data_IF_948353143225
#
_entry.id   IF_948353143225
#
_cell.length_a   1.000
_cell.length_b   1.000
_cell.length_c   1.000
_cell.angle_alpha   90.00
_cell.angle_beta   90.00
_cell.angle_gamma   90.00
#
_symmetry.space_group_name_H-M   'P 1'
#
loop_
_entity.id
_entity.type
_entity.pdbx_description
1 polymer ?
#
# COMPACT_ATOMS: atom_id res chain seq x y z
N UNK A 1 -30.13 -4.94 -4.15
CA UNK A 1 -28.86 -5.09 -4.76
C UNK A 1 -27.16 -6.07 -4.05
N UNK A 2 -26.40 -6.64 -4.85
CA UNK A 2 -25.61 -7.15 -4.36
C UNK A 2 -24.71 -6.52 -3.72
N UNK A 3 -24.20 -6.62 -2.30
CA UNK A 3 -22.94 -6.15 -1.54
C UNK A 3 -21.76 -5.70 -2.48
N UNK A 4 -21.31 -4.88 -2.61
CA UNK A 4 -19.77 -4.38 -2.94
C UNK A 4 -18.80 -5.30 -2.08
N UNK A 5 -18.08 -6.10 -2.86
CA UNK A 5 -16.47 -6.60 -2.00
C UNK A 5 -15.73 -6.21 -2.33
N UNK A 6 -14.64 -5.98 -1.31
CA UNK A 6 -12.99 -5.48 -1.12
C UNK A 6 -12.65 -6.41 -1.90
N UNK A 7 -11.54 -6.55 -3.02
CA UNK A 7 -10.57 -6.79 -3.40
C UNK A 7 -9.76 -7.88 -2.04
N UNK A 8 -9.73 -9.31 -2.57
CA UNK A 8 -8.86 -9.88 -0.93
C UNK A 8 -7.46 -9.44 -1.44
N UNK A 9 -7.15 -9.33 -2.30
CA UNK A 9 -5.59 -9.13 -2.47
C UNK A 9 -5.02 -7.56 -2.34
N UNK A 10 -5.93 -6.76 -2.39
CA UNK A 10 -6.16 -5.09 -2.18
C UNK A 10 -5.95 -4.79 -0.48
N UNK A 11 -6.82 -5.77 0.18
CA UNK A 11 -6.92 -5.45 1.19
C UNK A 11 -6.06 -6.43 2.17
N UNK A 12 -5.30 -7.53 1.68
CA UNK A 12 -4.13 -7.85 2.32
C UNK A 12 -2.61 -7.38 2.11
N UNK A 13 -2.70 -6.09 1.21
CA UNK A 13 -1.69 -5.31 1.20
C UNK A 13 -1.75 -3.41 1.24
N UNK A 14 -2.83 -3.04 1.88
CA UNK A 14 -2.94 -1.69 1.89
C UNK A 14 -4.21 -1.91 2.66
N UNK A 15 -3.86 -0.26 3.64
CA UNK A 15 -4.85 -0.55 4.69
C UNK A 15 -5.16 1.25 4.89
N UNK A 16 -6.07 1.32 4.93
CA UNK A 16 -6.91 3.12 5.17
C UNK A 16 -6.56 3.44 6.45
N UNK A 17 -5.79 4.85 6.64
CA UNK A 17 -5.56 5.44 7.49
C UNK A 17 -6.80 6.58 8.18
N UNK A 18 -7.03 6.54 9.33
CA UNK A 18 -8.02 7.81 9.29
C UNK A 18 -8.46 9.15 8.33
N UNK A 19 -7.65 9.62 8.31
CA UNK A 19 -7.43 10.68 6.99
C UNK A 19 -7.05 10.46 5.91
N UNK A 20 -8.10 9.22 5.37
CA UNK A 20 -7.91 8.56 4.10
C UNK A 20 -7.02 8.46 2.78
N UNK A 21 -5.68 8.31 3.70
CA UNK A 21 -4.39 7.67 3.03
C UNK A 21 -4.58 5.96 2.91
N UNK A 22 -3.71 5.95 1.86
CA UNK A 22 -3.51 3.88 2.19
C UNK A 22 -1.90 4.07 2.70
N UNK A 23 -1.79 3.03 3.72
CA UNK A 23 -0.47 3.04 4.12
C UNK A 23 0.01 1.41 3.40
N UNK A 24 1.23 1.48 2.88
CA UNK A 24 2.04 0.23 2.59
C UNK A 24 3.43 -0.19 2.89
N UNK A 25 3.36 -1.69 2.37
CA UNK A 25 5.17 -1.68 2.36
C UNK A 25 5.50 -0.87 1.38
N UNK A 26 7.22 -0.31 1.35
CA UNK A 26 7.76 -0.02 0.07
C UNK A 26 8.35 -1.63 -0.53
N UNK A 27 8.34 -1.55 -1.81
CA UNK A 27 8.72 -2.30 -2.54
C UNK A 27 10.30 -2.22 -2.20
N UNK A 28 11.13 -4.19 -3.04
CA UNK A 28 12.59 -3.86 -3.24
C UNK A 28 13.36 -3.97 -2.12
N UNK A 29 12.73 -4.76 -0.88
CA UNK A 29 12.92 -5.02 0.30
C UNK A 29 13.00 -6.68 0.47
N UNK A 30 12.63 -7.67 -0.37
CA UNK A 30 12.34 -8.94 -0.29
C UNK A 30 13.61 -9.51 -0.85
N UNK A 31 14.19 -9.55 -1.67
CA UNK A 31 15.45 -9.91 -2.12
C UNK A 31 17.09 -8.92 -3.04
N UNK A 32 18.00 -10.07 -2.88
CA UNK A 32 19.03 -9.32 -3.64
C UNK A 32 19.43 -8.04 -2.15
N UNK A 33 19.09 -8.18 -1.28
CA UNK A 33 19.69 -7.14 -0.14
C UNK A 33 21.22 -7.11 0.13
N UNK A 34 22.22 -8.01 -0.33
CA UNK A 34 23.64 -8.35 -0.40
C UNK A 34 24.26 -6.98 -0.66
N UNK A 35 23.87 -6.52 -2.12
CA UNK A 35 24.50 -5.13 -2.19
C UNK A 35 23.83 -3.64 -2.35
N UNK A 36 22.85 -3.88 -1.54
CA UNK A 36 22.00 -2.50 -0.96
C UNK A 36 22.72 -2.51 0.02
N UNK A 37 23.06 -1.04 0.46
CA UNK A 37 23.46 -0.01 1.33
C UNK A 37 22.75 -0.09 2.80
N UNK A 38 23.02 -0.48 3.59
CA UNK A 38 22.44 -0.18 4.95
C UNK A 38 21.55 1.14 5.16
N UNK A 39 21.56 1.82 4.79
CA UNK A 39 20.35 2.91 4.68
C UNK A 39 19.10 3.22 3.79
N UNK A 40 19.77 2.48 2.59
CA UNK A 40 18.48 2.17 1.48
C UNK A 40 17.75 0.84 2.65
N UNK A 41 18.33 -0.32 2.59
CA UNK A 41 17.71 -0.93 4.09
C UNK A 41 16.64 -0.27 4.92
N UNK A 42 17.19 0.20 5.61
CA UNK A 42 16.37 1.37 6.33
C UNK A 42 15.34 2.16 5.86
N UNK A 43 15.30 2.67 5.06
CA UNK A 43 14.27 3.66 4.25
C UNK A 43 13.24 2.56 3.71
N UNK A 44 13.71 1.85 3.10
CA UNK A 44 12.46 0.74 2.39
C UNK A 44 11.82 0.10 3.89
N UNK A 45 12.61 0.17 4.91
CA UNK A 45 11.87 -0.59 6.46
C UNK A 45 10.23 0.30 6.51
N UNK A 46 10.78 1.77 6.09
CA UNK A 46 9.55 2.53 6.56
C UNK A 46 7.92 2.34 5.49
N UNK A 47 6.75 2.85 6.11
CA UNK A 47 6.00 2.49 5.74
C UNK A 47 5.42 3.68 4.95
N UNK A 48 5.42 2.96 3.56
CA UNK A 48 4.73 4.39 2.19
C UNK A 48 3.27 4.57 2.61
N UNK A 49 3.25 5.83 1.90
CA UNK A 49 1.58 6.33 1.95
C UNK A 49 1.46 7.06 0.50
N UNK A 50 0.02 5.98 0.16
CA UNK A 50 -0.12 6.47 -0.82
C UNK A 50 -1.42 7.64 -0.64
N UNK A 51 -1.09 8.84 -1.36
CA UNK A 51 -2.07 9.94 -1.44
C UNK A 51 -3.45 9.83 -1.66
N UNK A 52 -4.75 9.42 -1.43
CA UNK A 52 -6.39 9.42 -2.62
C UNK A 52 -6.09 10.03 -3.71
N UNK A 53 -5.22 11.40 -3.84
CA UNK A 53 -5.38 12.11 -5.25
C UNK A 53 -4.82 11.50 -5.95
N UNK A 54 -3.71 10.32 -5.69
CA UNK A 54 -2.68 9.71 -6.99
C UNK A 54 -3.71 9.18 -7.57
N UNK A 55 -2.79 8.24 -8.86
CA UNK A 55 -3.61 7.46 -9.73
C UNK A 55 -3.78 6.22 -8.98
N UNK A 56 -2.76 5.68 -8.47
CA UNK A 56 -2.85 4.61 -7.25
C UNK A 56 -3.82 4.69 -6.35
N UNK A 57 -4.11 5.79 -5.58
CA UNK A 57 -4.94 6.41 -4.46
C UNK A 57 -6.64 6.07 -5.08
N UNK A 58 -6.56 6.15 -6.62
CA UNK A 58 -8.25 6.32 -6.96
C UNK A 58 -8.45 4.75 -7.22
N UNK A 59 -7.66 4.02 -7.66
CA UNK A 59 -7.96 2.71 -8.12
C UNK A 59 -7.63 1.71 -7.07
N UNK A 60 -7.25 2.10 -5.83
CA UNK A 60 -7.12 1.80 -4.14
C UNK A 60 -8.87 1.72 -3.80
N UNK A 61 -9.20 3.18 -4.12
CA UNK A 61 -10.62 3.35 -3.91
C UNK A 61 -12.13 2.63 -4.48
N UNK A 62 -11.47 2.28 -5.68
CA UNK A 62 -12.64 1.06 -6.86
C UNK A 62 -12.05 -0.23 -6.14
N UNK A 63 -10.95 -0.88 -5.63
CA UNK A 63 -10.68 -2.18 -5.16
C UNK A 63 -11.02 -2.10 -3.41
N UNK A 64 -11.42 -1.29 -2.84
CA UNK A 64 -12.13 -0.86 -1.35
C UNK A 64 -12.61 -0.41 -1.35
N UNK A 65 -14.17 -0.62 -1.93
CA UNK A 65 -15.20 0.32 -1.49
C UNK A 65 -15.60 0.07 -0.08
N UNK A 66 -15.32 -0.64 0.65
CA UNK A 66 -16.18 -1.20 1.97
C UNK A 66 -15.02 -0.85 3.27
N UNK A 67 -13.91 -0.21 2.95
CA UNK A 67 -13.00 0.13 3.70
C UNK A 67 -12.25 1.82 3.74
#
# INVERSE_FOLDING_TARGET
MPKLKNHSGAKKRFAKTATGKYKRRKAGRKHLLTPQSGSRKREMRQTGIIKPESAEGKLLKKYLPMD
#
